data_IF_988721001270
#
_entry.id   IF_988721001270
#
_cell.length_a   1.000
_cell.length_b   1.000
_cell.length_c   1.000
_cell.angle_alpha   90.00
_cell.angle_beta   90.00
_cell.angle_gamma   90.00
#
_symmetry.space_group_name_H-M   'P 1'
#
loop_
_entity.id
_entity.type
_entity.pdbx_description
1 polymer ?
#
# COMPACT_ATOMS: atom_id res chain seq x y z
N UNK A 1 10.13 -2.82 -0.96
CA UNK A 1 9.08 -3.85 -1.49
C UNK A 1 8.65 -3.10 -2.76
N UNK A 2 8.21 -3.86 -3.70
CA UNK A 2 7.80 -3.50 -4.93
C UNK A 2 5.76 -3.59 -5.12
N UNK A 3 5.35 -2.89 -5.75
CA UNK A 3 3.80 -2.84 -6.01
C UNK A 3 3.61 -2.83 -7.34
N UNK A 4 2.80 -3.75 -7.85
CA UNK A 4 2.42 -4.06 -8.88
C UNK A 4 1.04 -4.34 -9.11
N UNK A 5 0.90 -3.59 -10.60
CA UNK A 5 -1.21 -3.64 -10.48
C UNK A 5 -1.42 -2.12 -11.56
N UNK A 6 -2.67 -2.22 -11.84
CA UNK A 6 -3.24 -1.00 -12.91
C UNK A 6 -3.68 0.00 -11.88
N UNK A 7 -3.02 0.93 -11.26
CA UNK A 7 -3.57 1.86 -10.17
C UNK A 7 -4.02 3.35 -10.70
N UNK A 8 -4.85 3.53 -10.43
CA UNK A 8 -5.40 4.66 -11.13
C UNK A 8 -5.11 6.10 -10.39
N UNK A 9 -4.08 6.33 -9.76
CA UNK A 9 -3.43 7.21 -8.56
C UNK A 9 -3.31 8.64 -9.09
N UNK A 10 -3.55 9.82 -8.57
CA UNK A 10 -2.41 11.01 -9.30
C UNK A 10 -1.06 11.25 -8.76
N UNK A 11 -0.88 10.71 -7.44
CA UNK A 11 0.24 10.37 -6.97
C UNK A 11 1.15 9.20 -7.76
N UNK A 12 2.43 9.58 -7.86
CA UNK A 12 3.34 8.18 -7.95
C UNK A 12 3.30 7.02 -6.89
N UNK A 13 3.25 6.05 -7.23
CA UNK A 13 3.39 4.62 -6.36
C UNK A 13 4.24 4.34 -5.84
N UNK A 14 5.73 4.99 -6.28
CA UNK A 14 6.87 4.98 -5.56
C UNK A 14 6.89 5.38 -4.35
N UNK A 15 6.56 6.71 -4.01
CA UNK A 15 6.32 7.20 -2.34
C UNK A 15 5.88 5.89 -1.61
N UNK A 16 4.92 5.21 -2.14
CA UNK A 16 4.60 4.01 -0.98
C UNK A 16 5.10 2.83 -0.58
N UNK A 17 6.17 2.60 -1.94
CA UNK A 17 7.25 1.87 -2.16
C UNK A 17 8.23 2.01 -0.91
N UNK A 18 8.26 3.61 -0.81
CA UNK A 18 9.42 3.83 0.03
C UNK A 18 9.10 3.85 0.91
N UNK A 19 7.90 4.16 1.51
CA UNK A 19 7.20 4.88 2.82
C UNK A 19 7.49 2.78 3.68
N UNK A 20 7.13 2.07 2.52
CA UNK A 20 6.65 0.58 3.33
C UNK A 20 8.16 -0.05 3.08
N UNK A 21 9.45 0.23 2.64
CA UNK A 21 10.56 0.05 2.67
C UNK A 21 11.38 -0.27 4.00
N UNK A 22 11.57 -1.80 4.72
CA UNK A 22 12.17 -1.79 5.89
C UNK A 22 10.96 -1.49 6.84
N UNK A 23 9.70 -1.68 6.66
CA UNK A 23 8.41 -2.05 7.64
C UNK A 23 8.42 -3.75 7.34
N UNK A 24 8.03 -4.03 8.45
CA UNK A 24 7.66 -5.59 8.66
C UNK A 24 6.80 -5.73 7.69
N UNK A 25 6.38 -7.16 7.10
CA UNK A 25 5.29 -7.70 6.33
C UNK A 25 4.40 -7.78 7.07
N UNK A 26 4.08 -7.29 7.95
CA UNK A 26 2.33 -7.71 9.04
C UNK A 26 2.32 -6.70 8.92
N UNK A 27 0.64 -6.75 8.34
CA UNK A 27 -0.68 -5.86 8.58
C UNK A 27 -0.82 -5.12 9.27
N UNK A 28 -0.57 -5.04 10.56
CA UNK A 28 -0.75 -3.49 11.95
C UNK A 28 0.33 -2.82 11.13
N UNK A 29 2.19 -3.27 11.30
CA UNK A 29 3.17 -2.47 10.94
C UNK A 29 3.10 -2.04 9.40
N UNK A 30 2.37 -2.46 8.22
CA UNK A 30 1.94 -1.62 6.72
C UNK A 30 0.94 -0.67 7.27
N UNK A 31 -0.18 -1.12 8.04
CA UNK A 31 -1.17 0.03 8.72
C UNK A 31 -0.94 1.07 9.02
N UNK A 32 0.32 1.09 9.91
CA UNK A 32 1.02 2.06 10.95
C UNK A 32 2.18 2.56 9.54
N UNK A 33 2.73 2.39 9.11
CA UNK A 33 3.45 2.91 8.08
C UNK A 33 2.71 4.09 6.94
N UNK A 34 1.56 3.70 6.46
CA UNK A 34 0.93 4.34 5.54
C UNK A 34 -0.43 5.61 6.26
N UNK A 35 -0.40 5.45 7.54
CA UNK A 35 -1.75 5.48 8.42
C UNK A 35 -1.88 6.88 8.06
N UNK A 36 -1.34 7.76 7.77
CA UNK A 36 -1.22 9.28 7.72
C UNK A 36 -1.39 9.71 6.48
N UNK A 37 -1.51 8.80 5.20
CA UNK A 37 -0.97 8.34 3.50
C UNK A 37 -3.03 8.78 2.96
N UNK A 38 -2.87 9.46 2.57
CA UNK A 38 -4.40 9.99 1.84
C UNK A 38 -4.52 8.44 0.48
N UNK A 39 -4.65 6.94 1.03
CA UNK A 39 -4.64 6.28 -0.37
C UNK A 39 -5.19 6.64 -1.57
N UNK A 40 -6.22 7.55 -1.41
CA UNK A 40 -6.60 7.85 -2.74
C UNK A 40 -6.28 8.37 -4.00
N UNK A 41 -5.14 9.21 -2.95
CA UNK A 41 -4.05 9.88 -4.20
C UNK A 41 -3.37 8.81 -4.66
N UNK A 42 -3.07 7.93 -4.55
CA UNK A 42 -2.21 6.56 -5.10
C UNK A 42 -3.28 5.63 -5.78
N UNK A 43 -4.10 5.14 -5.47
CA UNK A 43 -5.23 4.05 -5.64
C UNK A 43 -6.70 4.41 -5.38
N UNK A 44 -6.72 5.43 -6.87
CA UNK A 44 -7.95 5.36 -7.21
C UNK A 44 -9.12 4.45 -7.64
N UNK A 45 -10.54 4.67 -6.52
CA UNK A 45 -11.09 3.00 -6.24
C UNK A 45 -10.64 2.00 -6.09
N UNK A 46 -9.35 2.14 -5.27
CA UNK A 46 -9.11 0.75 -3.72
C UNK A 46 -9.27 1.46 -2.41
N UNK A 47 -10.43 1.13 -1.90
CA UNK A 47 -10.30 1.34 -0.30
C UNK A 47 -8.86 1.14 0.49
N UNK A 48 -8.72 1.71 1.65
CA UNK A 48 -7.71 0.84 2.54
C UNK A 48 -7.98 -0.05 3.33
N UNK A 49 -9.30 -0.90 3.16
CA UNK A 49 -9.49 -2.47 3.19
C UNK A 49 -8.82 -3.59 1.96
N UNK A 50 -9.25 -3.04 0.49
CA UNK A 50 -8.82 -3.67 -0.73
C UNK A 50 -7.67 -3.38 -0.61
N UNK A 51 -6.84 -2.30 -0.07
CA UNK A 51 -5.30 -2.59 -0.24
C UNK A 51 -4.95 -3.23 0.90
N UNK A 52 -5.13 -3.37 2.18
CA UNK A 52 -5.19 -4.12 3.19
C UNK A 52 -5.04 -5.96 3.15
N UNK A 53 -5.81 -6.54 1.81
CA UNK A 53 -5.93 -7.28 1.10
C UNK A 53 -4.82 -8.00 0.58
N UNK A 54 -4.38 -6.68 -0.46
CA UNK A 54 -3.49 -7.14 -1.24
C UNK A 54 -2.13 -7.89 -0.50
N UNK A 55 -1.55 -7.51 0.78
CA UNK A 55 -0.29 -8.05 1.32
C UNK A 55 -0.97 -9.57 2.15
N UNK A 56 -2.20 -9.58 1.98
CA UNK A 56 -2.44 -11.41 2.83
C UNK A 56 -2.15 -12.27 1.65
N UNK A 57 -1.87 -11.99 0.49
CA UNK A 57 -1.92 -12.84 -0.74
C UNK A 57 -0.93 -13.25 -1.06
N UNK A 58 0.40 -12.79 -0.06
CA UNK A 58 2.10 -13.13 -0.49
C UNK A 58 1.98 -13.87 0.57
N UNK A 59 1.33 -14.70 1.03
CA UNK A 59 1.85 -15.71 2.46
C UNK A 59 1.89 -17.18 2.01
N UNK A 60 1.59 -17.28 0.79
CA UNK A 60 1.81 -18.80 0.33
C UNK A 60 3.31 -19.11 -0.31
#
# INVERSE_FOLDING_TARGET
>A
MKIFGDFFGVKDIKEIENLLNGTKHKKEEIKNAIKNVNIDEYFSRITMEEFSRLFNIIKK
#
